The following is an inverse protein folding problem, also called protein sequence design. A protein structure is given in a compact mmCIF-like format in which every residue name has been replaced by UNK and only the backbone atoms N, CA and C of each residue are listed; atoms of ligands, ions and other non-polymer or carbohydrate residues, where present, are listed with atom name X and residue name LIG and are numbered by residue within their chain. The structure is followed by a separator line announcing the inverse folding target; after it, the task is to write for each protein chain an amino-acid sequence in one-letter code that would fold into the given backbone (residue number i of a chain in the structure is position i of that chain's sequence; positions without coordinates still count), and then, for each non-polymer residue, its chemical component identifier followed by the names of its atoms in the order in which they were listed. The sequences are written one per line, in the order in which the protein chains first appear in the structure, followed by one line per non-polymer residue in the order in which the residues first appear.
data_IF_433052919315
#
_entry.id   IF_433052919315
#
_cell.length_a   1.000
_cell.length_b   1.000
_cell.length_c   1.000
_cell.angle_alpha   90.00
_cell.angle_beta   90.00
_cell.angle_gamma   90.00
#
_symmetry.space_group_name_H-M   'P 1'
#
loop_
_entity.id
_entity.type
_entity.pdbx_description
1 polymer ?
#
# COMPACT_ATOMS: atom_id res chain seq x y z
N UNK A 1 -2.52 -15.00 12.56
CA UNK A 1 -2.79 -13.93 11.83
C UNK A 1 -1.96 -14.04 10.66
N UNK A 2 -0.14 -13.94 11.42
CA UNK A 2 0.65 -13.83 10.58
C UNK A 2 1.06 -15.16 9.46
N UNK A 3 0.87 -16.21 10.14
CA UNK A 3 0.63 -17.17 8.90
C UNK A 3 -0.14 -17.40 7.88
N UNK A 4 -1.14 -17.08 8.14
CA UNK A 4 -2.13 -16.50 6.84
C UNK A 4 -1.68 -15.62 5.98
N UNK A 5 -1.16 -14.57 6.58
CA UNK A 5 -0.83 -13.58 5.95
C UNK A 5 0.57 -14.14 4.85
N UNK A 6 1.55 -14.89 5.53
CA UNK A 6 2.73 -15.49 5.00
C UNK A 6 2.31 -16.41 3.59
N UNK A 7 1.27 -17.54 4.13
CA UNK A 7 0.59 -18.19 3.05
C UNK A 7 -0.06 -17.58 2.45
N UNK A 8 -0.65 -16.26 2.18
CA UNK A 8 -1.39 -15.87 1.14
C UNK A 8 -0.59 -14.86 0.44
N UNK A 9 0.81 -14.61 0.43
CA UNK A 9 1.89 -14.25 0.20
C UNK A 9 2.63 -14.89 -0.70
N UNK A 10 2.67 -15.73 -0.75
CA UNK A 10 3.82 -17.06 -0.92
C UNK A 10 2.35 -17.81 -1.82
N UNK A 11 1.21 -17.24 -2.10
CA UNK A 11 0.68 -18.09 -3.04
C UNK A 11 -0.55 -19.46 -2.49
N UNK A 12 0.05 -19.95 -1.24
CA UNK A 12 -0.31 -21.20 -0.77
C UNK A 12 -2.05 -21.26 -0.16
N UNK A 13 -2.87 -20.76 -0.71
CA UNK A 13 -4.12 -20.27 -0.65
C UNK A 13 -5.01 -21.37 0.12
N UNK A 14 -4.42 -22.41 0.36
CA UNK A 14 -5.49 -23.40 1.13
C UNK A 14 -5.24 -23.43 2.61
N UNK A 15 -3.49 -23.13 2.80
CA UNK A 15 -2.98 -23.03 3.98
C UNK A 15 -3.77 -21.56 4.67
N UNK A 16 -3.72 -20.82 3.97
CA UNK A 16 -4.53 -19.61 4.20
C UNK A 16 -5.72 -19.55 4.53
N UNK A 17 -6.50 -20.32 3.80
CA UNK A 17 -7.58 -20.72 4.20
C UNK A 17 -7.73 -21.51 5.55
N UNK A 18 -7.20 -22.41 5.60
CA UNK A 18 -7.20 -23.47 6.92
C UNK A 18 -6.71 -22.49 8.20
N UNK A 19 -6.03 -21.58 8.12
CA UNK A 19 -5.43 -20.14 9.10
C UNK A 19 -7.25 -19.70 9.46
N UNK A 20 -7.13 -19.29 8.63
CA UNK A 20 -8.47 -18.49 8.48
C UNK A 20 -9.53 -18.70 9.15
N UNK A 21 -10.17 -19.84 8.78
CA UNK A 21 -11.11 -20.96 9.44
C UNK A 21 -10.92 -21.25 10.69
N UNK A 22 -9.38 -21.57 11.28
CA UNK A 22 -8.94 -22.15 12.66
C UNK A 22 -8.91 -20.81 13.59
N UNK A 23 -8.78 -19.49 13.23
CA UNK A 23 -9.02 -18.18 13.97
C UNK A 23 -10.57 -17.88 14.11
N UNK A 24 -11.54 -18.40 12.94
CA UNK A 24 -12.73 -17.58 13.06
C UNK A 24 -13.52 -17.28 14.40
N UNK A 25 -13.84 -18.79 15.22
CA UNK A 25 -14.40 -18.47 15.68
C UNK A 25 -13.75 -18.02 17.52
N UNK A 26 -12.63 -17.59 17.73
CA UNK A 26 -11.81 -16.75 18.25
C UNK A 26 -12.73 -15.34 18.37
N UNK A 27 -13.00 -14.98 16.90
CA UNK A 27 -13.22 -13.17 16.66
C UNK A 27 -14.46 -13.33 16.75
N UNK A 28 -15.60 -14.66 16.25
CA UNK A 28 -16.96 -14.19 16.10
C UNK A 28 -17.61 -14.78 17.99
N UNK A 29 -16.41 -15.33 18.55
CA UNK A 29 -17.23 -15.37 20.40
C UNK A 29 -17.08 -13.56 20.99
N UNK A 30 -16.29 -12.96 20.36
CA UNK A 30 -16.19 -11.65 20.62
C UNK A 30 -15.58 -11.99 22.35
N UNK A 31 -14.41 -12.72 22.49
CA UNK A 31 -12.84 -12.87 22.86
C UNK A 31 -13.01 -11.01 23.21
N UNK A 32 -13.74 -10.46 24.18
CA UNK A 32 -13.66 -9.25 24.99
C UNK A 32 -12.44 -9.20 25.70
N UNK A 33 -10.94 -9.33 25.51
CA UNK A 33 -9.61 -9.77 26.62
C UNK A 33 -9.13 -10.95 25.53
N UNK A 34 -8.15 -10.64 24.65
CA UNK A 34 -7.44 -11.38 23.90
C UNK A 34 -6.85 -12.57 24.27
N UNK A 35 -6.66 -13.60 23.42
CA UNK A 35 -5.37 -14.33 23.92
C UNK A 35 -4.10 -13.67 24.97
N UNK A 36 -4.21 -14.20 25.91
CA UNK A 36 -3.00 -13.39 26.98
C UNK A 36 -2.41 -12.66 26.87
N UNK A 37 -2.63 -10.92 26.73
CA UNK A 37 -1.85 -9.99 27.15
C UNK A 37 -2.06 -9.20 25.55
N UNK A 38 -3.32 -9.38 25.09
CA UNK A 38 -3.48 -8.57 23.32
C UNK A 38 -4.01 -7.57 24.23
N UNK A 39 -4.45 -6.63 23.61
CA UNK A 39 -5.07 -5.17 23.80
C UNK A 39 -5.90 -4.85 22.67
N UNK A 40 -7.36 -4.45 22.68
CA UNK A 40 -8.52 -4.51 21.65
C UNK A 40 -7.96 -3.58 20.74
N UNK A 41 -7.39 -3.08 20.53
CA UNK A 41 -6.86 -2.27 19.46
C UNK A 41 -5.60 -3.07 18.05
N UNK A 42 -5.18 -3.75 18.92
CA UNK A 42 -4.18 -5.21 18.63
C UNK A 42 -5.27 -6.16 17.69
N UNK A 43 -6.25 -6.35 18.76
CA UNK A 43 -7.17 -7.43 18.51
C UNK A 43 -8.25 -7.03 17.20
N UNK A 44 -8.39 -5.61 17.57
CA UNK A 44 -8.88 -5.38 16.04
C UNK A 44 -8.77 -5.13 14.69
N UNK A 45 -7.38 -5.29 14.77
CA UNK A 45 -6.26 -4.74 13.92
C UNK A 45 -6.02 -6.17 13.36
N UNK A 46 -5.88 -7.26 13.71
CA UNK A 46 -6.01 -8.83 13.61
C UNK A 46 -7.36 -8.98 12.95
N UNK A 47 -8.27 -8.79 13.47
CA UNK A 47 -9.89 -8.92 12.55
C UNK A 47 -9.90 -8.42 11.41
N UNK A 48 -9.77 -7.29 11.09
CA UNK A 48 -9.68 -6.35 9.69
C UNK A 48 -8.75 -7.13 8.92
N UNK A 49 -7.44 -7.73 9.22
CA UNK A 49 -6.66 -8.47 8.21
C UNK A 49 -7.43 -10.02 8.14
N UNK A 50 -8.17 -10.13 8.90
CA UNK A 50 -9.14 -11.65 8.86
C UNK A 50 -10.02 -11.18 7.84
N UNK A 51 -10.95 -10.89 8.12
CA UNK A 51 -11.69 -9.66 7.33
C UNK A 51 -11.10 -9.60 5.52
N UNK A 52 -10.25 -8.88 5.65
CA UNK A 52 -9.77 -8.25 4.26
C UNK A 52 -8.95 -9.98 3.57
N UNK A 53 -8.19 -10.32 4.12
CA UNK A 53 -7.76 -11.72 3.21
C UNK A 53 -8.65 -12.70 3.24
N UNK A 54 -9.95 -13.05 3.59
CA UNK A 54 -10.57 -13.93 3.49
C UNK A 54 -11.98 -13.31 1.96
N UNK A 55 -11.91 -11.55 2.13
CA UNK A 55 -12.27 -11.41 0.67
C UNK A 55 -11.00 -11.17 -0.18
N UNK A 56 -9.69 -11.56 0.04
CA UNK A 56 -8.75 -11.55 -1.33
C UNK A 56 -8.87 -13.03 -1.58
N UNK A 57 -9.11 -13.78 -0.72
CA UNK A 57 -9.21 -15.17 -0.99
C UNK A 57 -10.45 -15.44 -2.33
N UNK A 58 -11.27 -15.15 -1.60
CA UNK A 58 -12.92 -15.11 -2.71
C UNK A 58 -12.21 -14.42 -3.72
N UNK A 59 -12.42 -13.00 -3.78
CA UNK A 59 -12.01 -12.46 -5.19
C UNK A 59 -10.77 -13.15 -6.03
N UNK A 60 -10.01 -13.83 -5.52
CA UNK A 60 -8.60 -14.56 -6.53
C UNK A 60 -9.60 -15.83 -6.72
N UNK A 61 -10.19 -16.60 -6.04
CA UNK A 61 -10.72 -17.64 -6.61
C UNK A 61 -11.88 -17.59 -7.48
N UNK A 62 -12.69 -16.32 -7.46
CA UNK A 62 -13.94 -15.48 -8.86
C UNK A 62 -13.17 -14.96 -9.55
N UNK A 63 -11.93 -14.70 -10.09
CA UNK A 63 -11.06 -14.55 -10.84
C UNK A 63 -9.76 -14.95 -10.69
N UNK A 64 -9.93 -16.25 -10.76
CA UNK A 64 -8.73 -17.48 -11.12
C UNK A 64 -7.76 -16.77 -12.83
N UNK A 65 -8.16 -16.86 -13.44
CA UNK A 65 -7.99 -16.29 -14.99
C UNK A 65 -7.10 -15.05 -15.08
N UNK A 66 -7.05 -14.13 -13.77
CA UNK A 66 -6.09 -13.54 -13.54
C UNK A 66 -4.17 -14.22 -12.87
N UNK A 67 -4.66 -15.05 -12.07
CA UNK A 67 -3.47 -15.55 -10.91
C UNK A 67 -3.30 -16.98 -12.19
N UNK A 68 -3.01 -17.10 -13.26
CA UNK A 68 -2.27 -18.30 -14.43
C UNK A 68 -0.89 -18.65 -13.60
N UNK A 69 -0.98 -20.14 -13.83
CA UNK A 69 0.53 -20.73 -13.50
C UNK A 69 1.30 -20.15 -14.62
N UNK A 70 2.36 -19.27 -14.64
CA UNK A 70 2.84 -18.95 -15.84
C UNK A 70 4.35 -18.31 -15.34
N UNK A 71 5.37 -18.79 -16.24
CA UNK A 71 6.43 -18.79 -15.84
C UNK A 71 7.14 -16.92 -16.25
N UNK A 72 6.83 -16.38 -15.47
CA UNK A 72 7.29 -14.58 -15.74
C UNK A 72 8.02 -13.92 -14.85
N UNK A 73 8.79 -12.94 -14.78
CA UNK A 73 9.67 -12.49 -13.69
C UNK A 73 8.84 -11.99 -12.49
N UNK A 74 9.64 -11.60 -11.24
CA UNK A 74 8.32 -11.12 -10.62
C UNK A 74 8.59 -9.71 -10.18
N UNK A 75 7.24 -9.01 -9.75
CA UNK A 75 6.97 -7.50 -9.56
C UNK A 75 7.18 -7.62 -7.82
N UNK A 76 8.14 -6.99 -7.35
CA UNK A 76 7.90 -7.29 -6.29
C UNK A 76 7.14 -6.18 -5.66
N UNK A 77 6.19 -6.10 -4.56
CA UNK A 77 5.56 -4.80 -4.26
C UNK A 77 5.07 -4.55 -3.04
N UNK A 78 6.25 -3.88 -2.06
CA UNK A 78 6.80 -3.43 -1.08
C UNK A 78 5.65 -2.53 -0.39
N UNK A 79 4.85 -2.16 0.51
CA UNK A 79 4.21 -1.83 0.74
C UNK A 79 3.44 -2.37 2.30
N UNK A 80 2.19 -1.25 2.35
CA UNK A 80 1.49 -2.16 4.23
C UNK A 80 0.26 -2.85 3.60
N UNK A 81 -0.70 -3.08 3.78
CA UNK A 81 -1.93 -4.21 3.44
C UNK A 81 -2.59 -3.89 1.75
N UNK A 82 -1.79 -2.51 1.31
CA UNK A 82 -2.86 -2.42 -0.24
C UNK A 82 -1.50 -3.41 -0.63
N UNK A 83 -0.71 -3.71 -0.01
CA UNK A 83 0.34 -4.91 -1.29
C UNK A 83 -0.09 -5.94 -1.48
N UNK A 84 -1.01 -6.81 -0.16
CA UNK A 84 -1.43 -7.60 -0.90
C UNK A 84 -2.44 -7.91 -2.39
N UNK A 85 -3.59 -7.05 -2.16
CA UNK A 85 -4.07 -7.11 -2.78
C UNK A 85 -4.01 -7.65 -4.60
N UNK A 86 -2.98 -7.23 -4.92
CA UNK A 86 -2.50 -8.19 -6.15
C UNK A 86 -1.33 -9.19 -5.88
N UNK A 87 -1.12 -9.75 -4.91
CA UNK A 87 -0.42 -10.54 -5.03
C UNK A 87 -0.75 -11.74 -5.73
N UNK A 88 0.38 -12.38 -6.17
CA UNK A 88 0.19 -13.32 -7.27
C UNK A 88 -0.72 -12.85 -8.62
N UNK A 89 -1.30 -12.05 -8.64
CA UNK A 89 -1.58 -11.58 -9.93
C UNK A 89 -0.76 -11.08 -10.78
N UNK A 90 -1.26 -11.87 -12.38
CA UNK A 90 -0.58 -11.35 -13.78
C UNK A 90 -0.72 -9.63 -13.73
N UNK A 91 0.39 -8.93 -13.86
CA UNK A 91 -0.03 -7.25 -14.36
C UNK A 91 0.94 -7.25 -15.16
N UNK A 92 0.26 -6.22 -16.24
CA UNK A 92 1.59 -5.61 -17.28
C UNK A 92 1.84 -4.36 -16.48
N UNK A 93 3.37 -4.11 -16.86
CA UNK A 93 3.80 -2.97 -16.14
C UNK A 93 5.10 -2.59 -17.06
N UNK A 94 5.01 -1.50 -17.53
CA UNK A 94 6.41 -1.11 -18.31
C UNK A 94 6.39 -1.69 -19.55
N UNK A 95 5.06 -2.27 -20.48
CA UNK A 95 5.18 -2.76 -21.44
C UNK A 95 5.65 -4.56 -21.77
N UNK A 96 6.09 -4.53 -20.36
CA UNK A 96 6.04 -6.01 -19.59
C UNK A 96 5.11 -6.83 -18.57
N UNK A 97 5.07 -7.89 -18.90
CA UNK A 97 4.01 -8.92 -17.87
C UNK A 97 4.78 -9.74 -16.75
N UNK A 98 4.48 -9.25 -15.50
CA UNK A 98 5.06 -9.70 -14.51
C UNK A 98 3.73 -10.39 -13.68
N UNK A 99 4.64 -11.17 -12.77
CA UNK A 99 3.72 -11.66 -11.53
C UNK A 99 4.15 -10.70 -10.24
N UNK A 100 2.78 -10.58 -9.40
CA UNK A 100 2.97 -9.45 -8.58
C UNK A 100 3.66 -10.35 -7.35
N UNK A 101 4.57 -10.33 -6.25
CA UNK A 101 5.05 -10.65 -4.88
C UNK A 101 5.25 -9.75 -4.04
N UNK A 102 4.06 -9.54 -3.33
CA UNK A 102 3.75 -8.85 -2.19
C UNK A 102 4.78 -8.86 -0.95
N UNK A 103 5.27 -7.78 -0.59
CA UNK A 103 6.42 -7.72 0.86
C UNK A 103 5.41 -6.51 1.83
N UNK A 104 5.04 -7.48 2.64
CA UNK A 104 4.01 -6.81 3.55
C UNK A 104 5.19 -6.10 4.56
N UNK A 105 5.00 -4.74 4.97
CA UNK A 105 5.56 -4.46 6.11
C UNK A 105 4.02 -3.85 6.94
N UNK A 106 3.92 -4.56 7.57
CA UNK A 106 2.45 -4.91 8.74
C UNK A 106 2.43 -2.93 9.54
N UNK A 107 1.58 -2.61 9.22
CA UNK A 107 1.46 -1.16 10.21
C UNK A 107 2.04 0.31 10.19
N UNK A 108 3.28 -0.25 8.88
CA UNK A 108 4.17 0.87 8.37
C UNK A 108 2.83 2.50 7.48
N UNK A 109 3.46 3.45 7.57
CA UNK A 109 3.13 4.44 7.15
C UNK A 109 4.24 5.39 6.58
N UNK A 110 4.09 5.92 5.77
CA UNK A 110 4.89 7.33 4.70
C UNK A 110 5.89 7.83 6.13
N UNK A 111 4.98 8.01 7.24
CA UNK A 111 5.54 8.75 7.85
C UNK A 111 6.99 8.18 9.02
N UNK A 112 6.90 6.74 9.18
CA UNK A 112 7.80 5.81 9.72
C UNK A 112 9.03 5.92 9.19
N UNK A 113 8.42 5.78 7.63
CA UNK A 113 10.02 5.83 6.61
C UNK A 113 10.53 7.02 6.42
N UNK A 114 9.81 7.98 6.86
CA UNK A 114 10.55 9.56 6.85
C UNK A 114 11.39 10.10 7.45
N UNK A 115 11.35 9.52 9.18
CA UNK A 115 12.05 9.67 9.97
C UNK A 115 12.91 8.96 10.58
N UNK A 116 13.10 8.03 10.45
CA UNK A 116 14.37 6.69 10.83
C UNK A 116 14.38 5.52 10.30
N UNK A 117 15.54 5.52 9.27
CA UNK A 117 15.84 3.99 9.13
C UNK A 117 16.31 2.97 10.59
N UNK A 118 16.18 3.62 11.92
CA UNK A 118 16.38 2.86 13.01
C UNK A 118 15.57 2.73 13.60
N UNK A 119 13.52 3.07 13.46
CA UNK A 119 12.69 2.85 14.15
C UNK A 119 11.91 1.21 13.31
N UNK A 120 11.39 0.64 14.11
CA UNK A 120 11.13 -0.69 13.64
C UNK A 120 10.35 -0.68 12.52
N UNK A 121 9.89 -0.10 11.46
CA UNK A 121 9.11 -0.09 10.35
C UNK A 121 10.07 0.26 9.00
N UNK A 122 11.22 1.42 9.91
CA UNK A 122 12.48 1.66 9.31
C UNK A 122 13.31 -0.20 8.18
N UNK A 123 13.55 -0.58 9.85
CA UNK A 123 14.17 -1.70 9.56
C UNK A 123 13.23 -2.81 9.04
N UNK A 124 12.04 -3.20 9.29
CA UNK A 124 11.12 -4.09 8.43
C UNK A 124 11.22 -3.72 7.02
N UNK A 125 10.80 -3.07 6.52
CA UNK A 125 10.79 -1.98 4.77
C UNK A 125 12.74 -2.31 4.71
N UNK A 126 13.72 -2.54 4.85
CA UNK A 126 14.90 -2.50 5.22
C UNK A 126 15.30 -4.30 4.76
N UNK A 127 14.49 -4.72 5.61
CA UNK A 127 14.80 -5.92 5.63
C UNK A 127 14.09 -6.69 4.66
N UNK A 128 12.98 -6.52 4.40
CA UNK A 128 12.08 -6.34 3.00
C UNK A 128 13.05 -6.39 1.98
N UNK A 129 13.54 -5.09 1.64
CA UNK A 129 14.29 -4.87 0.42
C UNK A 129 15.45 -6.05 -0.39
N UNK A 130 16.36 -6.30 1.81
CA UNK A 130 17.69 -7.32 1.46
C UNK A 130 17.28 -8.28 0.82
N UNK A 131 15.91 -8.66 0.91
CA UNK A 131 15.24 -10.20 0.69
C UNK A 131 15.13 -10.11 -0.95
N UNK A 132 15.06 -8.82 -1.63
CA UNK A 132 15.08 -8.69 -3.12
C UNK A 132 15.66 -9.40 -4.09
N UNK A 133 15.83 -10.11 -5.22
CA UNK A 133 17.40 -10.35 -5.88
C UNK A 133 18.09 -9.70 -6.17
N UNK A 134 19.23 -9.44 -6.66
CA UNK A 134 20.13 -8.08 -6.88
C UNK A 134 18.73 -7.95 -8.79
N UNK A 135 19.58 -7.12 -8.53
CA UNK A 135 18.60 -6.01 -9.86
C UNK A 135 16.77 -6.23 -10.08
N UNK A 136 16.24 -7.00 -8.79
CA UNK A 136 14.73 -6.37 -8.58
C UNK A 136 14.13 -5.20 -9.14
N UNK A 137 13.23 -5.42 -10.15
CA UNK A 137 11.80 -4.67 -9.98
C UNK A 137 11.07 -4.15 -8.89
N UNK A 138 10.68 -3.48 -8.53
CA UNK A 138 10.00 -3.43 -7.06
C UNK A 138 9.49 -1.93 -7.46
N UNK A 139 8.00 -2.10 -6.32
CA UNK A 139 7.34 -0.80 -6.57
C UNK A 139 6.65 -0.71 -4.84
N UNK A 140 7.16 0.41 -4.37
CA UNK A 140 6.65 0.95 -3.03
C UNK A 140 5.37 1.64 -3.02
N UNK A 141 4.29 0.67 -2.06
CA UNK A 141 3.09 1.49 -1.90
C UNK A 141 2.53 1.91 -0.22
N UNK A 142 2.65 2.73 0.01
CA UNK A 142 2.86 3.50 1.41
C UNK A 142 1.74 4.72 1.35
N UNK A 143 1.37 5.09 2.58
CA UNK A 143 0.94 6.71 2.43
C UNK A 143 -0.74 6.68 2.94
N UNK A 144 -1.23 5.27 2.76
CA UNK A 144 -2.68 4.89 2.68
C UNK A 144 -3.15 5.78 4.31
N UNK A 145 -2.69 5.03 4.96
CA UNK A 145 -3.18 5.16 6.92
C UNK A 145 -2.48 7.16 6.66
N UNK A 146 -1.33 7.29 6.34
CA UNK A 146 -0.64 9.06 6.44
C UNK A 146 -2.13 9.83 6.12
N UNK A 147 -2.78 9.57 5.11
CA UNK A 147 -3.77 10.14 4.36
C UNK A 147 -5.13 9.83 5.26
N UNK A 148 -5.59 8.99 6.26
CA UNK A 148 -6.87 8.57 6.89
C UNK A 148 -7.44 9.89 7.65
N UNK A 149 -8.84 9.79 7.96
CA UNK A 149 -9.58 10.93 8.17
C UNK A 149 -9.32 10.74 10.13
N UNK A 150 -8.91 9.43 10.58
CA UNK A 150 -8.70 9.52 11.96
C UNK A 150 -7.64 9.10 12.38
N UNK A 151 -6.57 8.99 11.57
CA UNK A 151 -4.97 9.20 11.54
C UNK A 151 -4.16 9.97 10.60
N UNK A 152 -2.91 10.57 11.14
CA UNK A 152 -1.92 10.99 10.09
C UNK A 152 -2.74 12.73 9.80
N UNK A 153 -2.11 13.10 8.53
CA UNK A 153 -2.37 14.03 8.05
C UNK A 153 -3.55 15.05 8.14
N UNK A 154 -4.27 14.45 8.13
CA UNK A 154 -6.02 15.27 8.19
C UNK A 154 -6.80 14.98 9.06
N UNK A 155 -5.79 14.30 10.34
CA UNK A 155 -6.52 14.78 12.30
C UNK A 155 -5.46 16.26 12.59
N UNK A 156 -3.95 16.37 11.71
CA UNK A 156 -2.93 17.17 12.31
C UNK A 156 -3.26 18.34 11.57
N UNK A 157 -3.96 18.65 10.08
CA UNK A 157 -4.51 19.27 9.56
C UNK A 157 -5.47 20.81 10.36
N UNK A 158 -6.43 19.51 10.78
CA UNK A 158 -7.47 19.95 11.42
C UNK A 158 -7.31 20.37 12.84
N UNK A 159 -6.24 20.09 13.33
CA UNK A 159 -5.79 20.44 14.75
C UNK A 159 -4.72 22.16 14.78
N UNK A 160 -4.49 22.04 13.05
CA UNK A 160 -3.48 23.44 13.09
C UNK A 160 -4.04 24.51 12.01
N UNK A 161 -4.87 24.50 11.65
CA UNK A 161 -5.25 25.60 10.46
C UNK A 161 -4.42 26.42 9.46
N UNK A 162 -4.03 27.08 10.59
CA UNK A 162 -2.95 27.89 10.52
C UNK A 162 -1.33 27.40 9.95
N UNK A 163 -0.86 26.37 10.15
CA UNK A 163 -0.06 25.42 9.33
C UNK A 163 -0.24 25.12 8.09
N UNK A 164 1.03 25.36 6.96
CA UNK A 164 0.12 25.34 5.55
C UNK A 164 0.16 23.53 5.33
N UNK A 165 -0.74 23.07 4.91
CA UNK A 165 -0.83 21.72 4.60
C UNK A 165 0.34 21.24 3.81
N UNK A 166 0.99 22.00 2.23
CA UNK A 166 1.42 21.61 1.13
C UNK A 166 2.73 21.36 1.33
N UNK A 167 3.40 22.36 2.52
CA UNK A 167 4.91 22.07 3.09
C UNK A 167 5.26 20.46 3.80
N UNK A 168 4.04 20.49 4.92
CA UNK A 168 4.35 19.24 6.10
C UNK A 168 4.34 17.90 4.77
N UNK A 169 3.32 17.91 3.94
CA UNK A 169 2.70 17.11 2.88
C UNK A 169 4.55 16.69 2.53
N UNK A 170 4.82 17.33 2.09
CA UNK A 170 5.99 17.78 0.51
C UNK A 170 7.21 17.33 1.55
N UNK A 171 7.78 17.91 2.96
CA UNK A 171 8.57 16.97 3.94
C UNK A 171 8.46 15.92 4.28
N UNK A 172 7.01 15.33 4.13
CA UNK A 172 7.20 13.85 4.46
C UNK A 172 7.37 12.74 3.48
N UNK A 173 6.68 13.48 2.14
CA UNK A 173 6.62 12.44 0.91
C UNK A 173 8.66 12.85 0.28
N UNK A 174 8.96 13.47 0.99
CA UNK A 174 10.54 13.77 0.37
C UNK A 174 11.08 12.99 1.29
N UNK A 175 11.03 12.68 2.62
CA UNK A 175 11.31 12.36 3.64
C UNK A 175 11.50 10.67 2.95
N UNK A 176 9.92 9.94 2.71
CA UNK A 176 9.75 8.72 2.71
C UNK A 176 10.42 8.42 1.52
N UNK A 177 10.56 8.91 0.41
CA UNK A 177 10.70 8.46 -1.07
C UNK A 177 12.31 8.71 -0.84
N UNK A 178 12.87 9.81 -0.39
CA UNK A 178 14.29 9.64 0.43
C UNK A 178 14.99 8.38 0.48
N UNK A 179 14.05 7.93 1.97
CA UNK A 179 14.79 6.79 2.36
C UNK A 179 14.69 5.15 1.69
N UNK A 180 13.37 5.26 1.44
CA UNK A 180 13.19 4.40 0.15
C UNK A 180 13.58 4.10 -1.10
N UNK A 181 14.38 4.87 -2.02
CA UNK A 181 15.11 5.54 -2.85
C UNK A 181 16.79 4.81 -1.86
N UNK A 182 16.89 5.23 -1.10
CA UNK A 182 18.69 5.07 -0.75
C UNK A 182 18.34 3.40 -0.23
N UNK A 183 17.58 2.99 0.57
CA UNK A 183 18.06 1.30 0.75
C UNK A 183 17.82 0.65 -0.48
N UNK A 184 16.91 0.98 -1.69
CA UNK A 184 17.01 0.11 -2.44
C UNK A 184 18.08 0.37 -3.43
N UNK A 185 18.31 1.27 -3.43
CA UNK A 185 19.82 1.32 -4.42
C UNK A 185 20.91 0.79 -3.71
N UNK A 186 21.00 0.66 -2.18
CA UNK A 186 22.26 -0.34 -1.89
C UNK A 186 22.40 -1.64 -1.70
N UNK A 187 20.96 -2.43 -2.81
CA UNK A 187 20.74 -3.50 -2.78
C UNK A 187 21.10 -3.79 -4.75
N UNK A 188 20.96 -2.37 -5.52
CA UNK A 188 20.27 -2.45 -6.78
C UNK A 188 19.25 -2.75 -6.92
N UNK A 189 18.35 -2.42 -6.21
CA UNK A 189 16.78 -2.44 -6.54
C UNK A 189 16.24 -1.29 -7.46
N UNK A 190 15.55 -1.83 -8.25
CA UNK A 190 15.22 -0.71 -8.88
C UNK A 190 13.86 -0.20 -9.08
N UNK A 191 13.78 0.86 -7.93
CA UNK A 191 12.58 1.28 -6.95
C UNK A 191 11.69 1.82 -7.21
N UNK A 192 9.75 1.79 -7.88
CA UNK A 192 8.93 2.53 -8.38
C UNK A 192 7.87 2.90 -7.37
N UNK A 193 7.27 3.69 -7.55
CA UNK A 193 6.45 4.24 -6.56
C UNK A 193 4.82 4.22 -7.00
N UNK A 194 4.19 3.70 -5.95
CA UNK A 194 2.44 3.71 -6.18
C UNK A 194 2.11 4.75 -5.20
N UNK A 195 0.73 5.56 -5.53
CA UNK A 195 -0.43 6.74 -5.35
C UNK A 195 -1.00 5.21 -3.94
N UNK A 196 -1.75 6.40 -3.45
CA UNK A 196 -3.06 6.00 -2.39
C UNK A 196 -4.40 6.55 -3.22
N UNK A 197 -4.76 5.49 -2.87
CA UNK A 197 -6.69 5.54 -3.04
C UNK A 197 -7.29 6.76 -3.15
N UNK A 198 -8.23 6.65 -3.89
CA UNK A 198 -9.07 8.07 -3.41
C UNK A 198 -9.68 7.57 -1.83
N UNK A 199 -9.91 8.61 -0.90
CA UNK A 199 -10.65 7.94 0.61
C UNK A 199 -11.84 7.54 -0.15
N UNK A 200 -12.46 7.21 0.60
CA UNK A 200 -14.32 6.70 0.75
C UNK A 200 -14.65 6.86 1.70
N UNK A 201 -15.94 7.93 1.41
CA UNK A 201 -16.67 8.18 2.41
C UNK A 201 -17.16 7.65 3.53
N UNK A 202 -17.43 6.57 3.35
CA UNK A 202 -17.71 5.34 4.11
C UNK A 202 -16.93 5.15 5.44
N UNK A 203 -15.89 4.88 4.60
CA UNK A 203 -14.73 4.99 5.49
C UNK A 203 -14.56 5.99 6.99
N UNK A 204 -15.28 7.19 6.68
CA UNK A 204 -15.21 7.88 7.48
C UNK A 204 -16.51 8.92 7.82
N UNK A 205 -17.58 7.95 7.47
CA UNK A 205 -19.03 8.70 7.76
C UNK A 205 -19.52 8.66 9.16
N UNK A 206 -19.39 9.81 9.43
CA UNK A 206 -19.99 9.61 11.27
C UNK A 206 -18.82 10.57 11.91
N UNK A 207 -17.81 10.87 11.53
CA UNK A 207 -16.42 11.30 11.49
C UNK A 207 -16.66 13.06 11.40
N UNK A 208 -16.63 14.03 12.11
CA UNK A 208 -16.48 15.49 11.92
C UNK A 208 -14.94 15.54 11.48
N UNK A 209 -15.17 15.43 10.51
CA UNK A 209 -13.93 15.19 8.85
C UNK A 209 -14.76 16.17 8.09
N UNK A 210 -13.65 17.44 7.37
CA UNK A 210 -14.24 17.66 6.15
C UNK A 210 -13.53 17.08 4.76
N UNK A 211 -14.50 16.65 3.99
CA UNK A 211 -14.53 15.71 2.64
C UNK A 211 -13.69 16.30 1.69
N UNK A 212 -13.55 17.71 1.70
CA UNK A 212 -12.75 18.32 0.64
C UNK A 212 -11.29 18.90 1.71
N UNK A 213 -10.68 18.71 2.69
CA UNK A 213 -9.46 18.42 3.20
C UNK A 213 -9.06 16.87 3.34
N UNK A 214 -10.52 15.50 3.50
CA UNK A 214 -9.76 14.56 3.37
C UNK A 214 -9.47 13.85 1.75
N UNK A 215 -10.05 14.81 0.39
CA UNK A 215 -9.80 14.79 -0.84
C UNK A 215 -8.63 15.44 -0.94
N UNK A 216 -8.21 16.83 -0.85
CA UNK A 216 -6.89 17.89 -0.72
C UNK A 216 -5.93 16.73 -0.02
N UNK A 217 -5.92 16.68 0.90
CA UNK A 217 -4.80 15.92 1.73
C UNK A 217 -4.22 14.56 0.77
N UNK A 218 -4.99 13.60 0.06
CA UNK A 218 -4.76 12.19 -0.96
C UNK A 218 -4.72 12.85 -2.03
N UNK A 219 -5.60 13.87 -2.40
CA UNK A 219 -4.26 14.57 -3.81
C UNK A 219 -3.12 15.14 -3.65
N UNK A 220 -2.77 15.64 -2.87
CA UNK A 220 -1.53 16.23 -2.87
C UNK A 220 -0.16 14.99 -2.55
N UNK A 221 -0.80 14.41 -1.47
CA UNK A 221 0.25 13.26 -1.40
C UNK A 221 0.87 12.58 -2.61
N UNK A 222 -0.50 12.20 -3.36
CA UNK A 222 -0.29 11.40 -4.57
C UNK A 222 0.48 12.45 -5.62
N UNK A 223 -0.02 13.51 -5.74
CA UNK A 223 0.69 14.41 -6.26
C UNK A 223 2.27 14.57 -6.05
N UNK A 224 2.82 14.58 -4.93
CA UNK A 224 4.33 14.96 -4.81
C UNK A 224 4.80 13.97 -4.86
N UNK A 225 3.94 12.47 -4.52
CA UNK A 225 5.02 10.79 -4.83
C UNK A 225 5.20 10.98 -6.35
N UNK A 226 4.34 11.12 -7.17
CA UNK A 226 4.59 11.34 -8.94
C UNK A 226 5.91 12.29 -9.31
N UNK A 227 5.68 13.59 -8.77
CA UNK A 227 7.04 14.23 -8.62
C UNK A 227 7.87 13.50 -8.31
N UNK A 228 8.11 12.88 -7.11
CA UNK A 228 9.38 12.35 -6.60
C UNK A 228 9.65 11.34 -7.32
N UNK A 229 8.69 10.65 -8.40
CA UNK A 229 9.13 9.35 -8.85
C UNK A 229 9.68 9.88 -10.40
N UNK A 230 9.05 11.21 -10.73
CA UNK A 230 9.69 11.74 -12.09
C UNK A 230 11.09 12.14 -11.77
N UNK A 231 11.61 12.58 -10.56
CA UNK A 231 12.50 13.19 -10.26
C UNK A 231 13.80 12.18 -10.37
N UNK A 232 13.13 10.93 -10.10
CA UNK A 232 13.90 9.65 -9.28
C UNK A 232 14.34 8.87 -11.16
N UNK A 233 13.39 9.46 -12.15
CA UNK A 233 13.52 8.99 -13.05
C UNK A 233 12.92 7.21 -13.42
N UNK A 234 12.01 7.05 -12.47
CA UNK A 234 11.58 5.88 -12.46
C UNK A 234 9.75 6.20 -12.35
N UNK A 235 8.89 4.63 -12.52
CA UNK A 235 7.73 5.23 -12.98
C UNK A 235 6.62 5.30 -11.28
N UNK A 236 5.63 6.08 -11.82
CA UNK A 236 4.79 5.89 -10.70
C UNK A 236 3.17 5.38 -10.87
N UNK A 237 2.95 4.34 -10.28
CA UNK A 237 0.93 3.83 -10.43
C UNK A 237 0.24 4.55 -9.76
N UNK A 238 -0.03 5.53 -10.66
CA UNK A 238 -1.43 6.68 -9.87
C UNK A 238 -2.38 5.19 -9.50
N UNK A 239 -3.11 4.76 -8.42
CA UNK A 239 -4.22 4.13 -8.44
C UNK A 239 -5.32 5.23 -8.05
N UNK A 240 -4.72 6.27 -7.45
CA UNK A 240 -6.00 7.61 -7.01
C UNK A 240 -6.61 8.04 -8.17
N UNK A 241 -5.96 7.96 -9.70
CA UNK A 241 -6.69 7.68 -10.78
C UNK A 241 -7.81 7.53 -11.01
N UNK A 242 -7.79 5.88 -10.52
CA UNK A 242 -9.26 5.09 -11.03
C UNK A 242 -10.08 4.94 -10.23
N UNK A 243 -9.18 5.73 -8.68
CA UNK A 243 -10.29 5.43 -7.90
C UNK A 243 -11.41 6.38 -7.60
N UNK A 244 -10.57 7.96 -7.80
CA UNK A 244 -11.16 9.14 -7.35
C UNK A 244 -12.15 9.74 -8.59
N UNK A 245 -13.69 9.88 -8.25
CA UNK A 245 -14.71 10.29 -8.97
C UNK A 245 -13.98 11.88 -9.00
N UNK A 246 -14.84 12.76 -9.55
CA UNK A 246 -15.03 14.62 -9.64
C UNK A 246 -14.99 14.75 -8.80
N UNK A 247 -14.93 14.54 -7.58
CA UNK A 247 -15.17 15.21 -6.08
C UNK A 247 -13.73 14.88 -5.80
N UNK A 248 -12.56 14.05 -5.96
CA UNK A 248 -11.56 13.68 -5.52
C UNK A 248 -11.81 12.77 -4.39
N UNK A 249 -12.85 12.08 -4.23
CA UNK A 249 -13.55 10.79 -3.61
C UNK A 249 -13.59 9.41 -3.88
N UNK A 250 -13.50 8.71 -3.42
CA UNK A 250 -14.08 7.15 -4.06
C UNK A 250 -16.01 6.86 -3.88
N UNK A 251 -16.18 6.42 -4.80
CA UNK A 251 -17.24 5.97 -4.96
C UNK A 251 -17.41 4.49 -4.08
N UNK A 252 -16.58 3.32 -3.79
CA UNK A 252 -16.79 2.37 -3.18
C UNK A 252 -16.80 1.58 -4.10
N UNK A 253 -16.78 1.81 -5.58
CA UNK A 253 -16.83 0.51 -6.40
C UNK A 253 -15.58 -0.39 -6.94
N UNK A 254 -14.57 0.46 -6.51
CA UNK A 254 -13.04 -0.35 -6.67
C UNK A 254 -12.26 -0.16 -5.20
N UNK A 255 -12.86 -0.43 -4.07
CA UNK A 255 -12.60 -1.31 -3.16
C UNK A 255 -13.61 -2.33 -3.00
N UNK A 256 -12.03 -3.11 -1.97
CA UNK A 256 -13.23 -4.83 -1.57
C UNK A 256 -13.43 -4.05 -0.03
N UNK A 257 -13.14 -3.33 0.78
CA UNK A 257 -13.58 -2.68 1.54
C UNK A 257 -13.91 -1.42 1.56
N UNK A 258 -13.68 -0.45 2.86
CA UNK A 258 -13.74 1.12 3.17
C UNK A 258 -12.38 1.08 2.58
N UNK A 259 -11.11 0.84 2.79
CA UNK A 259 -10.11 1.15 2.73
C UNK A 259 -8.90 0.44 1.39
N UNK A 260 -9.54 -0.64 1.51
CA UNK A 260 -8.47 -1.67 0.59
C UNK A 260 -8.77 -1.62 -1.05
N UNK A 261 -8.40 -1.74 -1.77
CA UNK A 261 -8.17 -2.22 -3.44
C UNK A 261 -8.90 -2.91 -3.83
N UNK A 262 -9.79 -3.10 -4.62
CA UNK A 262 -10.17 -4.19 -5.09
C UNK A 262 -8.11 -4.51 -5.90
N UNK A 263 -7.99 -6.15 -6.19
CA UNK A 263 -6.67 -6.61 -6.95
C UNK A 263 -6.96 -5.68 -8.46
N UNK A 264 -7.74 -5.62 -9.03
CA UNK A 264 -7.40 -5.31 -10.19
C UNK A 264 -7.03 -4.05 -10.94
N UNK A 265 -7.61 -3.07 -9.59
CA UNK A 265 -7.21 -1.93 -9.41
C UNK A 265 -5.58 -1.56 -9.70
N UNK A 266 -4.83 -2.31 -9.13
CA UNK A 266 -3.55 -2.03 -9.00
C UNK A 266 -2.87 -2.67 -10.83
N UNK A 267 -3.48 -3.44 -11.23
CA UNK A 267 -3.28 -4.19 -12.25
C UNK A 267 -3.47 -3.06 -13.08
N UNK A 268 -4.63 -2.73 -13.02
CA UNK A 268 -4.82 -1.67 -14.30
C UNK A 268 -3.93 0.08 -14.47
N UNK A 269 -3.95 0.40 -13.04
CA UNK A 269 -2.70 1.15 -12.52
C UNK A 269 -1.32 0.98 -13.07
N UNK A 270 -1.33 -0.33 -13.12
CA UNK A 270 0.23 -0.46 -13.53
C UNK A 270 0.36 -0.58 -15.04
N UNK A 271 -0.69 -0.66 -15.85
CA UNK A 271 -0.65 -1.11 -17.03
C UNK A 271 -0.55 0.17 -17.76
N UNK A 272 -1.45 1.54 -17.19
CA UNK A 272 -0.83 2.82 -17.56
C UNK A 272 0.11 3.29 -16.91
N UNK A 273 0.68 2.93 -16.26
CA UNK A 273 2.32 3.52 -15.14
C UNK A 273 3.32 3.64 -16.84
N UNK A 274 3.98 4.93 -16.39
CA UNK A 274 4.98 5.50 -17.52
C UNK A 274 6.42 5.52 -16.62
N UNK A 275 7.38 5.63 -16.83
CA UNK A 275 8.75 5.93 -16.60
C UNK A 275 8.21 7.57 -16.65
N UNK A 276 8.44 8.59 -15.54
CA UNK A 276 9.06 9.67 -15.43
C UNK A 276 10.77 9.95 -16.78
N UNK A 277 10.16 11.26 -16.75
CA UNK A 277 10.98 11.90 -18.14
C UNK A 277 12.45 11.87 -17.45
N UNK A 278 12.77 11.77 -16.53
CA UNK A 278 14.30 11.95 -15.78
C UNK A 278 14.53 13.49 -16.07
N UNK A 279 15.36 13.82 -14.98
CA UNK A 279 16.10 14.82 -15.32
C UNK A 279 17.47 13.89 -16.53
N UNK A 280 17.67 14.34 -17.46
CA UNK A 280 19.05 13.68 -18.51
C UNK A 280 20.08 13.89 -18.07
N UNK A 281 20.52 14.51 -17.31
CA UNK A 281 21.90 15.02 -16.54
C UNK A 281 22.52 13.75 -16.34
N UNK A 282 22.60 12.49 -15.77
CA UNK A 282 23.51 11.72 -15.45
C UNK A 282 23.71 10.36 -16.48
N UNK A 283 23.65 10.52 -17.55
CA UNK A 283 24.21 9.28 -18.71
C UNK A 283 25.41 10.04 -19.38
N UNK A 284 25.93 11.46 -19.15
CA UNK A 284 27.56 11.84 -19.79
C UNK A 284 28.20 12.52 -18.40
N UNK A 285 28.93 11.32 -17.70
CA UNK A 285 30.57 11.33 -17.13
C UNK A 285 31.18 9.92 -17.37
#
# INVERSE_FOLDING_TARGET
MIAAIVAYEQGYLAGCRQVLDAVRPGFEAGAAGGADGMDARQWHNLDVYRRYLGRLLAYREAHAPRYPARAVPPLFLVGDSHALAPAGMLVAFLGQQWRVQARLVMGAKAWHLARSAADRYGRAFAIAVDRLPAGATAIAIFGEIDCRADEGIVPHASAHPDQPLDPAIAALVRGYTGFVRSEAARRGVTMHFAGVPAPNPAAFAGMDVDAGLQSAVARTFNALVAVAAAEAGVAFVNVHRLTAVPAGLADGRRHIDTHHLLPAVFADAARAARRGAGTRAARAA
#
